data_IF_699106366591
#
_entry.id   IF_699106366591
#
_cell.length_a   1.000
_cell.length_b   1.000
_cell.length_c   1.000
_cell.angle_alpha   90.00
_cell.angle_beta   90.00
_cell.angle_gamma   90.00
#
_symmetry.space_group_name_H-M   'P 1'
#
loop_
_entity.id
_entity.type
_entity.pdbx_description
1 polymer ?
#
# COMPACT_ATOMS: atom_id res chain seq x y z
N UNK A 1 2.29 -24.68 -0.79
CA UNK A 1 2.77 -23.44 -0.39
C UNK A 1 3.25 -23.61 1.13
N UNK A 2 3.09 -24.21 1.62
CA UNK A 2 4.08 -24.44 3.26
C UNK A 2 4.93 -25.97 2.99
N UNK A 3 6.12 -25.03 2.64
CA UNK A 3 6.99 -26.40 2.51
C UNK A 3 7.87 -26.66 4.02
N UNK A 4 7.43 -26.06 4.96
CA UNK A 4 8.10 -26.10 6.37
C UNK A 4 6.59 -25.91 7.43
N UNK A 5 7.14 -26.15 8.56
CA UNK A 5 5.68 -25.96 9.44
C UNK A 5 6.64 -24.79 10.16
N UNK A 6 5.99 -23.78 9.85
CA UNK A 6 6.51 -22.24 9.99
C UNK A 6 5.18 -21.89 11.14
N UNK A 7 5.68 -21.21 11.97
CA UNK A 7 4.22 -20.36 12.94
C UNK A 7 4.78 -18.77 12.85
N UNK A 8 4.11 -17.95 12.56
CA UNK A 8 4.22 -16.42 12.61
C UNK A 8 3.78 -16.07 14.41
N UNK A 9 4.78 -15.37 14.95
CA UNK A 9 5.19 -15.06 16.05
C UNK A 9 4.40 -13.38 16.14
N UNK A 10 5.19 -12.49 15.02
CA UNK A 10 5.16 -10.95 15.05
C UNK A 10 5.09 -10.56 13.80
N UNK A 11 4.52 -9.58 13.51
CA UNK A 11 4.95 -9.14 11.99
C UNK A 11 4.16 -7.38 12.45
N UNK A 12 5.41 -7.04 11.93
CA UNK A 12 5.31 -5.41 11.78
C UNK A 12 6.04 -4.69 10.65
N UNK A 13 4.97 -3.95 10.20
CA UNK A 13 5.12 -2.77 8.63
C UNK A 13 5.39 -1.96 8.30
N UNK A 14 5.47 -0.94 7.55
CA UNK A 14 4.63 0.51 7.74
C UNK A 14 4.35 1.25 8.81
N UNK A 15 4.12 2.40 8.43
CA UNK A 15 3.76 3.09 9.51
C UNK A 15 2.63 4.69 9.65
N UNK A 16 2.72 5.21 8.20
CA UNK A 16 1.48 5.90 7.66
C UNK A 16 0.58 5.65 6.79
N UNK A 17 -0.23 6.21 7.11
CA UNK A 17 -1.49 5.65 6.12
C UNK A 17 -1.33 6.78 4.79
N UNK A 18 -1.17 7.21 4.54
CA UNK A 18 -0.32 7.75 3.48
C UNK A 18 0.27 8.18 3.04
N UNK A 19 1.98 7.50 3.54
CA UNK A 19 3.24 6.79 3.16
C UNK A 19 3.14 5.25 2.49
N UNK A 20 4.23 5.00 1.50
CA UNK A 20 4.59 3.90 0.97
C UNK A 20 5.45 2.88 2.27
N UNK A 21 5.04 1.81 2.88
CA UNK A 21 5.96 1.22 3.99
C UNK A 21 6.90 1.35 2.97
N UNK A 22 8.37 1.70 4.03
CA UNK A 22 9.65 1.31 3.82
C UNK A 22 10.26 0.24 4.26
N UNK A 23 9.60 -0.27 5.49
CA UNK A 23 10.36 -1.41 6.37
C UNK A 23 9.07 -2.06 6.84
N UNK A 24 9.56 -3.44 7.05
CA UNK A 24 8.81 -4.48 7.40
C UNK A 24 9.49 -5.18 8.17
N UNK A 25 9.31 -6.31 9.50
CA UNK A 25 9.53 -7.50 10.33
C UNK A 25 8.89 -8.14 10.49
N UNK A 26 9.38 -9.50 10.26
CA UNK A 26 8.10 -11.01 10.92
C UNK A 26 9.16 -11.60 11.75
N UNK A 27 8.74 -11.88 12.81
CA UNK A 27 9.18 -12.76 13.98
C UNK A 27 8.66 -14.13 13.73
N UNK A 28 9.43 -15.67 13.58
CA UNK A 28 8.57 -16.50 13.17
C UNK A 28 9.67 -17.55 13.63
N UNK A 29 8.57 -18.89 13.94
CA UNK A 29 9.48 -20.04 14.96
C UNK A 29 9.18 -20.97 13.46
N UNK A 30 10.40 -21.82 13.67
CA UNK A 30 10.10 -22.96 12.73
C UNK A 30 10.87 -24.44 13.83
N UNK A 31 10.38 -25.50 13.44
CA UNK A 31 10.89 -26.45 13.89
C UNK A 31 12.97 -26.62 13.97
N UNK A 32 13.46 -27.30 15.26
CA UNK A 32 15.00 -27.12 14.52
C UNK A 32 15.49 -27.59 13.70
N UNK A 33 14.87 -29.18 13.19
CA UNK A 33 15.31 -30.00 12.21
C UNK A 33 15.35 -29.00 10.69
N UNK A 34 14.73 -27.76 10.89
CA UNK A 34 14.13 -27.42 9.56
C UNK A 34 14.60 -25.94 9.47
N UNK A 35 15.15 -25.51 9.93
CA UNK A 35 16.11 -24.36 10.81
C UNK A 35 17.30 -23.98 9.32
N UNK A 36 18.21 -24.67 9.67
CA UNK A 36 19.07 -24.66 8.29
C UNK A 36 18.52 -24.82 6.82
N UNK A 37 17.50 -25.63 6.58
CA UNK A 37 16.62 -25.70 4.98
C UNK A 37 16.10 -24.44 4.78
N UNK A 38 15.38 -23.61 5.95
CA UNK A 38 14.54 -22.66 5.94
C UNK A 38 15.74 -21.53 5.45
N UNK A 39 16.71 -21.31 6.18
CA UNK A 39 17.74 -20.32 6.01
C UNK A 39 18.18 -20.35 4.37
N UNK A 40 18.94 -21.77 4.30
CA UNK A 40 18.88 -21.59 2.63
C UNK A 40 18.24 -21.13 1.71
N UNK A 41 16.64 -21.64 2.07
CA UNK A 41 15.43 -21.32 1.14
C UNK A 41 15.52 -19.44 1.00
N UNK A 42 15.46 -19.16 2.69
CA UNK A 42 15.54 -17.86 2.69
C UNK A 42 16.20 -16.28 1.78
N UNK A 43 17.60 -17.34 2.38
CA UNK A 43 18.71 -16.20 1.40
C UNK A 43 18.95 -16.74 -0.33
N UNK A 44 17.97 -17.81 -0.81
CA UNK A 44 18.10 -17.51 -1.84
C UNK A 44 16.90 -16.87 -2.70
N UNK A 45 15.83 -16.62 -2.22
CA UNK A 45 14.59 -15.71 -1.73
C UNK A 45 15.08 -14.25 -1.89
N UNK A 46 15.69 -13.68 -0.84
CA UNK A 46 16.07 -12.26 -0.57
C UNK A 46 17.04 -11.95 -2.03
N UNK A 47 18.40 -13.01 -2.22
CA UNK A 47 19.13 -12.78 -3.34
C UNK A 47 18.15 -12.64 -4.59
N UNK A 48 17.02 -12.96 -4.78
CA UNK A 48 16.21 -12.86 -5.93
C UNK A 48 15.50 -11.49 -5.63
N UNK A 49 15.28 -10.79 -4.81
CA UNK A 49 14.56 -10.26 -5.18
C UNK A 49 15.43 -8.68 -5.00
N UNK A 50 16.70 -9.08 -4.09
CA UNK A 50 17.28 -7.67 -4.54
C UNK A 50 18.09 -7.73 -5.66
N UNK A 51 18.00 -8.91 -6.32
CA UNK A 51 18.42 -8.71 -8.19
C UNK A 51 17.30 -8.15 -8.72
N UNK A 52 16.25 -8.32 -8.57
CA UNK A 52 15.06 -7.84 -8.91
C UNK A 52 14.49 -6.49 -9.14
N UNK A 53 15.12 -6.01 -8.12
CA UNK A 53 14.64 -4.58 -7.65
C UNK A 53 15.81 -3.80 -7.56
N UNK A 54 16.74 -4.50 -8.00
CA UNK A 54 18.13 -3.73 -8.31
C UNK A 54 18.28 -2.36 -8.41
N UNK A 55 17.46 -1.87 -10.01
CA UNK A 55 17.39 -0.70 -10.81
C UNK A 55 16.16 0.02 -9.77
N UNK A 56 15.73 -0.40 -9.21
CA UNK A 56 14.63 0.64 -8.57
C UNK A 56 14.58 1.03 -7.61
N UNK A 57 15.41 -0.16 -6.50
CA UNK A 57 15.53 -0.19 -5.46
C UNK A 57 16.93 -0.58 -5.10
N UNK A 58 18.25 0.39 -5.17
CA UNK A 58 19.39 0.29 -5.15
C UNK A 58 19.62 0.16 -3.77
N UNK A 59 19.15 0.67 -2.66
CA UNK A 59 19.24 0.28 -1.00
C UNK A 59 18.44 -0.40 -0.58
N UNK A 60 18.12 -1.52 -1.34
CA UNK A 60 16.89 -2.56 -0.79
C UNK A 60 17.99 -3.52 0.14
N UNK A 61 17.14 -3.74 1.43
CA UNK A 61 18.43 -4.44 2.51
C UNK A 61 17.21 -5.88 3.04
N UNK A 62 17.29 -6.54 3.04
CA UNK A 62 16.47 -7.91 3.30
C UNK A 62 17.63 -9.21 4.34
N UNK A 63 17.63 -9.00 5.51
CA UNK A 63 18.57 -9.41 6.10
C UNK A 63 17.77 -10.77 7.30
N UNK A 64 18.21 -11.89 7.73
CA UNK A 64 17.30 -12.90 8.35
C UNK A 64 18.35 -12.83 9.72
N UNK A 65 17.82 -12.99 10.60
CA UNK A 65 18.35 -13.02 12.23
C UNK A 65 17.83 -14.34 12.65
N UNK A 66 18.51 -15.00 14.03
CA UNK A 66 18.25 -15.90 15.14
C UNK A 66 17.39 -14.51 16.09
N UNK A 67 16.58 -15.07 16.36
CA UNK A 67 15.89 -14.15 17.54
C UNK A 67 15.67 -15.77 18.64
N UNK A 68 15.29 -14.82 19.86
CA UNK A 68 15.00 -16.46 20.85
C UNK A 68 13.74 -16.63 20.39
N UNK A 69 13.42 -17.59 21.13
CA UNK A 69 11.68 -18.46 20.92
C UNK A 69 10.95 -17.34 21.47
N UNK A 70 9.74 -17.21 20.76
CA UNK A 70 8.44 -16.43 20.87
C UNK A 70 8.21 -17.56 22.20
N UNK A 71 7.60 -16.67 22.86
CA UNK A 71 6.36 -17.88 23.74
C UNK A 71 5.12 -18.02 23.24
N UNK A 72 4.60 -16.92 21.93
CA UNK A 72 3.42 -17.61 21.39
C UNK A 72 3.53 -17.33 20.54
N UNK A 73 2.90 -17.86 19.31
CA UNK A 73 2.49 -17.96 17.90
C UNK A 73 1.00 -17.62 17.39
N UNK A 74 0.97 -17.52 16.68
CA UNK A 74 -0.27 -16.89 15.50
C UNK A 74 -0.83 -18.22 15.19
N UNK A 75 -2.44 -18.60 15.80
CA UNK A 75 -2.81 -19.81 15.45
C UNK A 75 -2.90 -20.02 13.85
N UNK A 76 -3.01 -21.36 13.45
CA UNK A 76 -2.20 -21.44 12.08
C UNK A 76 -3.44 -21.13 11.00
N UNK A 77 -4.97 -21.50 11.59
CA UNK A 77 -5.46 -21.50 10.35
C UNK A 77 -5.81 -19.12 9.92
N UNK A 78 -5.95 -18.41 11.27
CA UNK A 78 -5.87 -17.44 11.33
C UNK A 78 -4.49 -16.77 10.57
N UNK A 79 -2.71 -17.16 10.38
CA UNK A 79 -2.07 -17.38 9.93
C UNK A 79 -2.48 -17.52 8.19
N UNK A 80 -2.83 -18.31 8.21
CA UNK A 80 -2.75 -19.01 6.51
C UNK A 80 -3.72 -18.02 6.03
N UNK A 81 -5.21 -17.76 6.39
CA UNK A 81 -5.93 -16.62 5.89
C UNK A 81 -5.20 -15.09 6.16
N UNK A 82 -4.47 -14.55 6.80
CA UNK A 82 -3.85 -12.97 6.80
C UNK A 82 -2.71 -13.46 5.92
N UNK A 83 -2.00 -14.29 5.64
CA UNK A 83 -0.88 -14.26 4.65
C UNK A 83 -1.59 -14.47 2.94
N UNK A 84 -2.94 -15.24 2.94
CA UNK A 84 -3.67 -14.58 2.18
C UNK A 84 -4.45 -13.78 1.20
N UNK A 85 -4.63 -13.01 2.29
CA UNK A 85 -5.25 -11.50 2.45
C UNK A 85 -4.43 -10.90 1.93
N UNK A 86 -3.53 -10.54 2.36
CA UNK A 86 -2.16 -9.67 2.13
C UNK A 86 -1.84 -9.98 1.11
N UNK A 87 -1.53 -11.03 0.54
CA UNK A 87 -1.04 -11.49 -1.13
C UNK A 87 -1.99 -11.38 -2.17
N UNK A 88 -3.50 -11.30 -1.67
CA UNK A 88 -4.56 -11.15 -2.34
C UNK A 88 -4.93 -9.52 -2.70
N UNK A 89 -4.60 -9.37 -1.73
CA UNK A 89 -4.96 -7.41 -1.54
C UNK A 89 -3.95 -6.56 -2.80
N UNK A 90 -4.56 -5.58 -3.84
CA UNK A 90 -4.38 -5.35 -4.51
C UNK A 90 -3.11 -3.77 -3.73
N UNK A 91 -2.06 -3.68 -4.31
CA UNK A 91 -1.32 -3.12 -3.65
C UNK A 91 -0.21 -2.21 -4.52
N UNK A 92 -0.77 -0.90 -5.49
CA UNK A 92 0.34 -0.26 -5.83
C UNK A 92 -1.11 0.35 -6.84
N UNK A 93 -0.55 1.26 -8.36
CA UNK A 93 -0.86 1.62 -9.49
C UNK A 93 -2.11 0.55 -9.58
N UNK A 94 -3.47 1.02 -9.70
CA UNK A 94 -4.71 0.16 -10.18
C UNK A 94 -5.07 0.74 -11.71
N UNK A 95 -5.30 2.06 -11.99
CA UNK A 95 -5.66 2.72 -13.19
C UNK A 95 -4.62 4.09 -13.40
N UNK A 96 -4.63 4.03 -14.81
CA UNK A 96 -3.78 5.50 -15.25
C UNK A 96 -5.10 6.14 -15.95
N UNK A 97 -4.81 7.67 -15.71
CA UNK A 97 -5.65 8.68 -15.88
C UNK A 97 -5.96 8.30 -17.35
N UNK A 98 -7.09 8.52 -18.02
CA UNK A 98 -7.56 8.43 -19.55
C UNK A 98 -7.39 9.87 -19.71
N UNK A 99 -7.85 10.67 -19.19
CA UNK A 99 -7.12 12.03 -20.12
C UNK A 99 -6.22 12.86 -19.49
N UNK A 100 -5.19 12.24 -19.06
CA UNK A 100 -3.71 12.88 -18.46
C UNK A 100 -3.05 11.92 -18.55
N UNK A 101 -2.12 12.10 -19.48
CA UNK A 101 -0.79 10.78 -19.88
C UNK A 101 -0.15 11.09 -18.26
N UNK A 102 0.54 9.82 -17.76
CA UNK A 102 1.29 9.85 -16.67
C UNK A 102 0.85 9.77 -15.60
N UNK A 103 -0.26 10.45 -15.29
CA UNK A 103 -1.19 10.94 -14.06
C UNK A 103 -1.73 9.50 -13.46
N UNK A 104 -1.49 8.91 -12.36
CA UNK A 104 -2.22 7.61 -11.73
C UNK A 104 -3.74 8.15 -11.62
N UNK A 105 -4.92 7.39 -11.77
CA UNK A 105 -5.90 7.92 -11.35
C UNK A 105 -6.49 6.71 -10.33
N UNK A 106 -6.02 5.60 -9.88
CA UNK A 106 -6.62 4.76 -8.98
C UNK A 106 -5.44 3.85 -8.69
N UNK A 107 -5.27 4.06 -7.23
CA UNK A 107 -4.36 3.32 -6.31
C UNK A 107 -4.52 2.52 -5.18
N UNK A 108 -4.02 1.62 -4.67
CA UNK A 108 -4.43 1.68 -3.38
C UNK A 108 -2.79 1.19 -2.61
N UNK A 109 -2.94 1.33 -1.54
CA UNK A 109 -1.33 1.24 -0.09
C UNK A 109 -1.80 0.58 0.78
N UNK A 110 -1.03 -0.52 0.70
CA UNK A 110 -0.82 -1.68 1.93
C UNK A 110 -0.37 -0.97 2.63
N UNK A 111 -0.80 -0.08 3.58
CA UNK A 111 0.01 0.90 4.72
C UNK A 111 0.65 0.96 5.53
N UNK A 112 -0.24 -0.18 6.73
CA UNK A 112 0.74 -0.52 7.46
C UNK A 112 -0.34 -1.59 8.12
N UNK A 113 1.20 -2.90 8.63
CA UNK A 113 0.65 -3.98 9.59
C UNK A 113 0.98 -3.73 10.74
N UNK A 114 0.14 -3.87 12.38
CA UNK A 114 0.44 -3.33 13.12
C UNK A 114 0.11 -4.81 14.00
N UNK A 115 0.42 -5.37 15.14
CA UNK A 115 0.35 -5.92 16.26
C UNK A 115 -0.40 -5.01 17.30
N UNK A 116 -1.87 -4.76 17.66
CA UNK A 116 -2.36 -4.47 18.79
C UNK A 116 -3.05 -5.17 19.95
N UNK A 117 -3.25 -4.99 20.94
CA UNK A 117 -4.15 -5.77 22.03
C UNK A 117 -4.50 -7.36 21.44
N UNK A 118 -3.55 -8.17 20.93
CA UNK A 118 -3.38 -9.27 20.65
C UNK A 118 -4.21 -9.60 19.39
N UNK A 119 -4.39 -8.45 18.02
CA UNK A 119 -5.15 -8.39 17.26
C UNK A 119 -3.67 -8.11 16.20
N UNK A 120 -4.41 -8.51 14.96
CA UNK A 120 -3.26 -7.82 13.75
C UNK A 120 -4.31 -6.70 13.02
N UNK A 121 -3.68 -5.39 12.75
CA UNK A 121 -4.77 -4.09 12.46
C UNK A 121 -4.31 -4.10 11.00
N UNK A 122 -4.37 -4.37 9.89
CA UNK A 122 -3.93 -4.13 8.89
C UNK A 122 -4.71 -2.23 8.20
N UNK A 123 -4.08 -1.50 7.94
CA UNK A 123 -4.58 -0.48 7.56
C UNK A 123 -3.88 -0.14 6.11
N UNK A 124 -4.91 0.09 5.01
CA UNK A 124 -5.28 0.22 3.61
C UNK A 124 -5.18 1.52 3.18
N UNK A 125 -5.18 2.16 2.52
CA UNK A 125 -5.80 3.37 1.70
C UNK A 125 -6.09 3.58 0.05
N UNK A 126 -7.03 3.73 -0.09
CA UNK A 126 -7.42 3.74 -1.68
C UNK A 126 -7.27 4.84 -1.90
N UNK A 127 -6.93 5.45 -3.26
CA UNK A 127 -6.94 6.80 -3.75
C UNK A 127 -7.85 6.63 -5.46
N UNK A 128 -8.64 7.70 -5.24
CA UNK A 128 -8.62 8.19 -6.91
C UNK A 128 -9.51 9.24 -7.35
N UNK A 129 -9.14 9.64 -8.34
CA UNK A 129 -9.65 10.97 -8.55
C UNK A 129 -11.04 10.91 -9.30
N UNK A 130 -11.42 9.46 -9.42
CA UNK A 130 -13.00 9.10 -9.63
C UNK A 130 -13.63 8.19 -8.83
N UNK A 131 -14.70 9.19 -8.19
CA UNK A 131 -15.33 8.72 -6.96
C UNK A 131 -15.90 7.12 -7.21
N UNK A 132 -16.25 6.44 -8.05
CA UNK A 132 -16.59 4.88 -8.48
C UNK A 132 -15.75 3.93 -8.43
N UNK A 133 -14.35 4.57 -9.26
CA UNK A 133 -13.31 3.80 -9.13
C UNK A 133 -12.43 3.88 -7.79
N UNK A 134 -12.88 4.59 -6.49
CA UNK A 134 -12.24 4.62 -5.36
C UNK A 134 -13.19 3.47 -4.45
N UNK A 135 -14.37 4.00 -4.83
CA UNK A 135 -15.59 3.02 -3.95
C UNK A 135 -15.52 1.31 -4.80
N UNK A 136 -15.32 1.16 -5.55
CA UNK A 136 -14.96 -0.04 -6.46
C UNK A 136 -13.68 -0.49 -5.72
N UNK A 137 -12.21 -0.01 -5.36
CA UNK A 137 -11.28 -0.37 -5.13
C UNK A 137 -11.17 -0.38 -3.52
N UNK A 138 -12.46 -0.08 -2.94
CA UNK A 138 -12.50 0.18 -1.73
C UNK A 138 -13.43 -1.38 -1.08
N UNK A 139 -13.99 -1.57 -2.25
CA UNK A 139 -14.59 -3.22 -2.04
C UNK A 139 -13.55 -3.87 -2.52
N UNK A 140 -13.09 -4.00 -3.27
CA UNK A 140 -11.81 -5.19 -3.91
C UNK A 140 -11.07 -5.48 -2.85
N UNK A 141 -10.71 -4.43 -2.13
CA UNK A 141 -9.43 -4.83 -0.77
C UNK A 141 -10.25 -5.21 0.52
N UNK A 142 -11.15 -4.62 0.77
CA UNK A 142 -12.46 -5.08 1.99
C UNK A 142 -12.93 -6.69 1.66
N UNK A 143 -13.12 -6.89 0.14
CA UNK A 143 -13.15 -8.61 -0.15
C UNK A 143 -12.40 -9.27 0.05
N UNK A 144 -11.39 -9.09 -0.15
CA UNK A 144 -9.93 -9.85 0.01
C UNK A 144 -9.57 -10.21 1.43
N UNK A 145 -9.88 -9.02 2.87
CA UNK A 145 -9.92 -9.19 3.97
C UNK A 145 -10.85 -9.93 4.58
N UNK A 146 -12.05 -9.73 3.76
CA UNK A 146 -13.56 -10.46 4.43
C UNK A 146 -13.80 -11.90 4.34
N UNK A 147 -12.80 -12.19 3.06
CA UNK A 147 -12.98 -13.34 2.63
C UNK A 147 -11.70 -14.20 3.60
N UNK A 148 -10.63 -13.88 3.81
CA UNK A 148 -9.82 -14.00 4.62
C UNK A 148 -10.24 -14.05 6.28
N UNK A 149 -11.74 -13.76 6.93
CA UNK A 149 -12.34 -13.58 8.14
C UNK A 149 -11.95 -12.35 9.14
N UNK A 150 -11.56 -11.34 8.42
CA UNK A 150 -11.04 -10.28 9.03
C UNK A 150 -12.64 -9.43 9.59
N UNK A 151 -12.40 -8.60 10.16
CA UNK A 151 -12.73 -7.86 10.32
C UNK A 151 -12.54 -6.55 9.41
N UNK A 152 -13.83 -5.76 8.85
CA UNK A 152 -13.17 -4.69 8.14
C UNK A 152 -13.95 -3.62 8.26
N UNK A 153 -13.53 -1.96 8.51
CA UNK A 153 -14.08 -0.94 9.08
C UNK A 153 -13.21 0.05 7.43
N UNK A 154 -14.30 0.89 6.77
CA UNK A 154 -13.79 1.57 6.15
C UNK A 154 -14.48 3.31 6.34
N UNK A 155 -13.75 3.76 6.27
CA UNK A 155 -14.20 5.52 6.48
C UNK A 155 -14.40 6.39 5.08
N UNK A 156 -15.02 7.17 5.04
CA UNK A 156 -16.09 8.10 4.10
C UNK A 156 -14.69 8.85 2.99
N UNK A 157 -13.59 8.72 3.80
CA UNK A 157 -12.33 9.33 2.95
C UNK A 157 -12.77 11.14 2.71
N UNK A 158 -11.47 11.49 1.67
CA UNK A 158 -11.57 12.68 1.01
C UNK A 158 -12.33 12.14 -0.46
N UNK A 159 -13.25 13.80 -1.03
CA UNK A 159 -13.81 13.29 -2.10
C UNK A 159 -12.24 13.28 -2.89
N UNK A 160 -12.52 12.73 -4.03
CA UNK A 160 -11.94 12.84 -5.47
C UNK A 160 -11.52 14.29 -6.34
N UNK A 161 -10.87 14.61 -6.76
CA UNK A 161 -10.75 15.63 -7.45
C UNK A 161 -10.33 15.25 -8.82
N UNK A 162 -10.81 15.43 -9.66
CA UNK A 162 -10.83 15.51 -11.10
C UNK A 162 -10.74 16.68 -11.79
N UNK A 163 -8.94 16.67 -12.43
CA UNK A 163 -8.62 17.70 -12.96
C UNK A 163 -9.20 18.43 -13.64
N UNK A 164 -9.88 19.42 -14.67
CA UNK A 164 -10.54 19.97 -15.79
C UNK A 164 -9.74 21.21 -16.26
N UNK A 165 -8.95 20.53 -17.35
CA UNK A 165 -7.65 21.25 -18.29
C UNK A 165 -8.13 22.64 -18.78
N UNK A 166 -9.51 22.63 -19.18
CA UNK A 166 -10.48 23.50 -19.82
C UNK A 166 -10.88 24.53 -19.19
N UNK A 167 -10.66 24.55 -17.46
CA UNK A 167 -11.60 25.17 -16.43
C UNK A 167 -11.12 26.74 -16.93
N UNK A 168 -11.83 27.99 -17.24
CA UNK A 168 -11.47 29.21 -16.95
C UNK A 168 -10.66 29.82 -16.06
N UNK A 169 -11.11 29.44 -14.38
CA UNK A 169 -9.96 29.57 -14.09
C UNK A 169 -8.63 29.78 -13.69
N UNK A 170 -8.20 28.13 -14.57
CA UNK A 170 -7.11 27.66 -15.24
C UNK A 170 -6.13 28.70 -15.67
N UNK A 171 -6.96 29.30 -17.06
CA UNK A 171 -6.89 29.88 -18.07
C UNK A 171 -6.36 31.33 -18.10
N UNK A 172 -7.31 31.98 -16.57
CA UNK A 172 -7.09 33.47 -15.94
C UNK A 172 -5.80 33.31 -15.14
N UNK A 173 -5.44 32.25 -14.75
CA UNK A 173 -4.08 31.83 -14.04
C UNK A 173 -3.09 31.89 -14.80
N UNK A 174 -2.97 31.06 -16.02
CA UNK A 174 -2.22 30.77 -16.70
C UNK A 174 -1.95 32.33 -17.52
N UNK A 175 -2.63 32.95 -17.32
CA UNK A 175 -2.38 34.27 -18.48
C UNK A 175 -2.11 35.12 -16.92
N UNK A 176 -2.41 34.96 -15.82
CA UNK A 176 -1.82 35.95 -14.70
C UNK A 176 -0.35 35.79 -14.21
N UNK A 177 0.04 34.40 -14.65
CA UNK A 177 1.18 33.87 -14.39
C UNK A 177 2.56 34.61 -15.10
N UNK A 178 2.10 34.06 -16.04
CA UNK A 178 2.60 35.08 -17.65
C UNK A 178 2.61 36.42 -17.84
N UNK A 179 2.08 36.80 -17.34
CA UNK A 179 2.04 38.59 -16.76
C UNK A 179 3.08 38.75 -16.04
N UNK A 180 2.82 37.96 -15.06
CA UNK A 180 3.84 38.26 -13.80
C UNK A 180 5.55 38.20 -13.75
N UNK A 181 5.59 36.87 -14.71
CA UNK A 181 6.78 36.41 -14.51
C UNK A 181 7.57 35.91 -15.77
N UNK A 182 6.83 36.85 -16.81
CA UNK A 182 7.43 36.59 -18.28
C UNK A 182 7.48 35.20 -18.79
N UNK A 183 7.15 34.16 -18.29
CA UNK A 183 7.20 32.79 -17.90
C UNK A 183 5.79 31.87 -18.58
N UNK A 184 6.27 31.26 -18.78
CA UNK A 184 5.02 29.92 -19.27
C UNK A 184 4.75 28.98 -17.76
N UNK A 185 3.95 28.82 -17.36
CA UNK A 185 3.53 27.82 -15.94
C UNK A 185 3.51 26.13 -16.64
N UNK A 186 4.07 25.77 -16.09
CA UNK A 186 4.07 24.13 -15.97
C UNK A 186 2.67 23.58 -15.10
N UNK A 187 1.40 23.39 -15.56
CA UNK A 187 0.47 22.98 -15.70
C UNK A 187 0.43 21.50 -15.26
N UNK A 188 0.22 21.02 -14.08
CA UNK A 188 0.66 19.57 -13.19
C UNK A 188 -0.55 19.23 -12.85
N UNK A 189 -1.17 17.69 -12.77
CA UNK A 189 -2.04 17.18 -11.98
C UNK A 189 -1.14 16.36 -11.05
N UNK A 190 -1.89 16.26 -9.27
CA UNK A 190 -1.16 15.02 -8.68
C UNK A 190 -2.31 14.08 -8.47
N UNK A 191 -1.82 12.96 -8.11
CA UNK A 191 -3.00 11.84 -7.77
C UNK A 191 -3.31 12.08 -5.66
N UNK A 192 -3.71 13.29 -5.19
CA UNK A 192 -3.85 13.55 -3.67
C UNK A 192 -5.69 14.08 -4.20
N UNK A 193 -6.18 14.31 -2.51
CA UNK A 193 -7.27 14.51 -2.47
C UNK A 193 -6.79 15.86 -2.03
N UNK A 194 -7.68 17.01 -2.10
CA UNK A 194 -7.37 18.85 -1.84
C UNK A 194 -8.23 18.98 -0.86
N UNK A 195 -7.58 19.88 -0.65
CA UNK A 195 -9.08 20.59 0.31
C UNK A 195 -10.02 21.40 -0.49
N UNK A 196 -9.63 22.07 -1.58
CA UNK A 196 -10.60 22.07 -2.79
C UNK A 196 -11.98 21.48 -2.64
N UNK A 197 -11.60 20.15 -3.15
CA UNK A 197 -12.59 19.29 -3.32
C UNK A 197 -13.73 19.23 -2.47
N UNK A 198 -13.55 19.36 -1.04
CA UNK A 198 -14.50 19.43 -0.03
C UNK A 198 -15.62 20.60 -0.20
N UNK A 199 -14.67 21.83 -0.72
CA UNK A 199 -15.66 23.09 -1.54
C UNK A 199 -16.25 23.15 -2.36
N UNK A 200 -15.78 21.72 -3.57
CA UNK A 200 -16.71 21.89 -4.47
C UNK A 200 -17.72 20.66 -4.31
N UNK A 201 -17.87 19.77 -3.17
CA UNK A 201 -18.86 19.14 -2.98
C UNK A 201 -20.13 19.72 -2.12
N UNK A 202 -19.84 21.00 -1.84
CA UNK A 202 -20.65 21.86 -1.00
C UNK A 202 -21.43 23.14 -1.55
N UNK A 203 -20.92 24.01 -2.75
CA UNK A 203 -20.61 24.61 -3.27
C UNK A 203 -20.77 24.39 -4.89
#
# INVERSE_FOLDING_TARGET
MQKYDLHLCEIDGGNLHNAIPREAHAVCAVPMKDKESVRVDLNIYLSEVENEFAVTEPNLVMELESESPCAEVMQQDAMKNFLHSIYAVHNGVYAMSQDIPGLVETSSNLASIKQRDGKLVVVTSQRSSILSSRKDMSQMVSSAFLLGGAEVTTGDGYPGWKPNPSSEILQVSVESYKRLFATEPKIKAIHAGLECGLFLEKY
#
